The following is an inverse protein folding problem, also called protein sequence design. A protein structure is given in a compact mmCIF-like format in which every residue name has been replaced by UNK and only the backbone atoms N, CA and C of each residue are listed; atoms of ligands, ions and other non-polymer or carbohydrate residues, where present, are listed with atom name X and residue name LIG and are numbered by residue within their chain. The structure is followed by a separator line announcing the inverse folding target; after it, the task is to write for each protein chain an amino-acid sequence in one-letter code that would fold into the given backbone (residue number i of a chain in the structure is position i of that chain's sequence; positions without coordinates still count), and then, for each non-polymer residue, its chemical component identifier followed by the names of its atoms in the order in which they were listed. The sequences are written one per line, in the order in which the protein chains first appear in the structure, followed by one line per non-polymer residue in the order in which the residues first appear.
data_IF_643725851756
#
_entry.id   IF_643725851756
#
_cell.length_a   1.000
_cell.length_b   1.000
_cell.length_c   1.000
_cell.angle_alpha   90.00
_cell.angle_beta   90.00
_cell.angle_gamma   90.00
#
_symmetry.space_group_name_H-M   'P 1'
#
loop_
_entity.id
_entity.type
_entity.pdbx_description
1 polymer ?
#
# COMPACT_ATOMS: atom_id res chain seq x y z
N UNK A 1 -21.59 1.93 -11.33
CA UNK A 1 -20.13 2.60 -10.93
C UNK A 1 -20.56 2.06 -9.27
N UNK A 2 -19.94 1.44 -8.68
CA UNK A 2 -19.95 1.45 -7.39
C UNK A 2 -18.53 1.93 -6.26
N UNK A 3 -19.01 3.27 -5.23
CA UNK A 3 -18.03 4.04 -4.86
C UNK A 3 -17.85 3.37 -3.30
N UNK A 4 -16.61 3.06 -3.00
CA UNK A 4 -16.27 3.07 -1.40
C UNK A 4 -15.65 4.31 -0.87
N UNK A 5 -16.24 4.66 0.08
CA UNK A 5 -15.58 5.80 1.03
C UNK A 5 -15.16 5.73 2.24
N UNK A 6 -13.84 5.95 2.60
CA UNK A 6 -13.70 5.98 3.83
C UNK A 6 -12.21 6.84 4.09
N UNK A 7 -12.46 7.41 5.05
CA UNK A 7 -11.57 8.51 5.78
C UNK A 7 -10.96 7.87 6.71
N UNK A 8 -9.89 9.02 7.13
CA UNK A 8 -9.04 8.89 9.07
C UNK A 8 -8.44 10.54 9.27
N UNK A 9 -8.54 10.93 10.42
CA UNK A 9 -7.64 12.16 10.93
C UNK A 9 -6.27 11.83 11.19
N UNK A 10 -5.09 12.26 10.58
CA UNK A 10 -4.38 11.74 11.26
C UNK A 10 -3.35 13.22 11.75
N UNK A 11 -3.09 13.06 12.87
CA UNK A 11 -2.09 13.95 13.56
C UNK A 11 -0.18 13.73 12.84
N UNK A 12 -0.40 14.10 11.66
CA UNK A 12 0.68 14.83 11.13
C UNK A 12 0.42 15.95 10.19
N UNK A 13 1.19 16.81 9.85
CA UNK A 13 1.33 17.50 8.57
C UNK A 13 0.75 17.04 7.08
N UNK A 14 0.13 17.95 6.34
CA UNK A 14 -0.37 16.97 5.28
C UNK A 14 0.33 16.58 4.29
N UNK A 15 1.47 17.27 4.16
CA UNK A 15 3.21 16.96 3.71
C UNK A 15 3.23 15.68 3.49
N UNK A 16 3.40 15.59 4.42
CA UNK A 16 4.42 14.35 5.25
C UNK A 16 3.04 12.89 4.55
N UNK A 17 2.03 13.25 5.19
CA UNK A 17 1.39 12.50 5.45
C UNK A 17 1.37 11.68 3.30
N UNK A 18 0.65 13.10 2.86
CA UNK A 18 0.77 12.87 1.30
C UNK A 18 2.27 12.22 0.77
N UNK A 19 3.45 12.71 1.13
CA UNK A 19 4.14 12.15 0.65
C UNK A 19 4.88 10.74 0.74
N UNK A 20 4.40 9.95 1.73
CA UNK A 20 3.68 8.77 2.59
C UNK A 20 3.33 7.67 1.47
N UNK A 21 1.97 8.00 1.49
CA UNK A 21 1.23 7.79 0.65
C UNK A 21 1.65 7.30 -0.34
N UNK A 22 2.21 8.35 -1.33
CA UNK A 22 2.76 8.96 -2.99
C UNK A 22 3.57 7.95 -2.93
N UNK A 23 4.73 7.82 -2.24
CA UNK A 23 5.16 6.25 -2.49
C UNK A 23 4.79 4.70 -2.14
N UNK A 24 5.04 4.38 -3.08
CA UNK A 24 4.35 3.26 -3.53
C UNK A 24 5.25 1.82 -2.77
N UNK A 25 6.67 2.16 -2.19
CA UNK A 25 7.55 1.58 -1.66
C UNK A 25 7.28 0.96 0.18
N UNK A 26 6.43 2.44 0.22
CA UNK A 26 6.02 2.19 1.67
C UNK A 26 4.37 1.76 2.08
N UNK A 27 3.90 1.08 0.63
CA UNK A 27 2.43 0.52 0.67
C UNK A 27 2.68 -0.55 1.89
N UNK A 28 3.27 -1.29 1.59
CA UNK A 28 3.23 -2.44 2.35
C UNK A 28 2.98 -2.45 4.44
N UNK A 29 3.32 -1.21 4.38
CA UNK A 29 3.99 -0.53 6.01
C UNK A 29 2.46 -0.52 6.47
N UNK A 30 0.94 -0.12 5.84
CA UNK A 30 0.10 -0.01 5.72
C UNK A 30 -1.45 -0.93 5.42
N UNK A 31 -0.52 -1.58 4.43
CA UNK A 31 -1.57 -2.66 3.33
C UNK A 31 -1.03 -4.17 3.75
N UNK A 32 0.07 -4.79 4.16
CA UNK A 32 0.18 -5.71 4.43
C UNK A 32 -0.68 -6.88 4.61
N UNK A 33 -1.91 -6.26 5.42
CA UNK A 33 -2.86 -7.22 6.15
C UNK A 33 -3.63 -8.39 4.71
N UNK A 34 -3.60 -7.10 3.61
CA UNK A 34 -4.51 -8.27 2.18
C UNK A 34 -3.71 -7.75 0.99
N UNK A 35 -2.75 -7.19 1.12
CA UNK A 35 -1.97 -7.01 -0.32
C UNK A 35 -0.80 -7.78 0.07
N UNK A 36 -0.71 -8.98 -0.53
CA UNK A 36 0.50 -10.03 -0.66
C UNK A 36 1.41 -9.52 -1.44
N UNK A 37 2.82 -10.36 -1.40
CA UNK A 37 3.92 -10.66 -2.68
C UNK A 37 3.80 -8.76 -3.33
N UNK A 38 3.64 -8.16 -2.79
CA UNK A 38 3.94 -6.81 -2.85
C UNK A 38 5.37 -6.00 -3.45
N UNK A 39 4.98 -5.80 -4.32
CA UNK A 39 6.75 -5.77 -5.78
C UNK A 39 6.05 -4.40 -6.72
N UNK A 40 7.11 -3.76 -6.24
CA UNK A 40 7.40 -2.19 -7.61
C UNK A 40 7.49 -2.71 -9.00
N UNK A 41 6.52 -2.26 -9.57
CA UNK A 41 6.71 -2.58 -10.74
C UNK A 41 7.11 -1.77 -12.12
N UNK A 42 7.73 -0.68 -11.56
CA UNK A 42 8.71 0.89 -11.79
C UNK A 42 9.63 0.70 -10.99
N UNK A 43 10.59 1.26 -11.51
CA UNK A 43 12.33 2.12 -10.73
C UNK A 43 12.01 3.22 -9.74
N UNK A 44 10.97 4.25 -10.25
CA UNK A 44 10.65 5.21 -9.21
C UNK A 44 8.99 4.67 -8.96
N UNK A 45 9.63 4.50 -7.51
CA UNK A 45 7.85 4.31 -6.47
C UNK A 45 7.78 5.57 -6.30
N UNK A 46 7.81 6.39 -6.32
CA UNK A 46 7.15 8.16 -5.72
C UNK A 46 6.49 8.26 -7.11
N UNK A 47 5.48 9.14 -6.22
CA UNK A 47 4.00 10.08 -7.26
C UNK A 47 4.08 9.13 -9.15
N UNK A 48 3.61 10.04 -9.27
CA UNK A 48 3.23 10.36 -11.54
C UNK A 48 4.10 8.93 -11.67
N UNK A 49 3.28 8.00 -12.14
CA UNK A 49 3.85 7.15 -12.91
C UNK A 49 4.73 5.63 -12.49
N UNK A 50 4.59 6.12 -10.55
CA UNK A 50 5.07 5.18 -9.69
C UNK A 50 4.13 3.74 -10.37
N UNK A 51 4.67 2.49 -10.26
CA UNK A 51 3.35 1.28 -10.02
C UNK A 51 3.82 0.21 -9.00
N UNK A 52 2.69 -0.64 -8.86
CA UNK A 52 3.15 -2.02 -8.42
C UNK A 52 1.88 -3.00 -8.59
N UNK A 53 2.70 -4.48 -8.05
CA UNK A 53 2.30 -5.70 -8.63
C UNK A 53 1.92 -6.59 -6.72
N UNK A 54 0.54 -6.85 -6.89
CA UNK A 54 -0.08 -7.49 -5.55
C UNK A 54 -0.43 -8.99 -5.87
N UNK A 55 -0.30 -9.74 -5.03
CA UNK A 55 -2.09 -10.59 -4.93
C UNK A 55 -3.08 -9.99 -3.73
N UNK A 56 -3.96 -9.62 -3.80
CA UNK A 56 -5.16 -9.49 -3.29
C UNK A 56 -5.80 -10.71 -2.83
N UNK A 57 -5.94 -10.87 -1.21
CA UNK A 57 -6.33 -11.83 -0.08
C UNK A 57 -7.86 -11.89 0.13
N UNK A 58 -8.25 -11.68 -1.07
CA UNK A 58 -10.03 -11.96 -0.70
C UNK A 58 -10.24 -13.35 -0.17
N UNK A 59 -11.36 -12.97 0.54
CA UNK A 59 -12.06 -14.55 1.00
C UNK A 59 -11.71 -15.46 -0.27
N UNK A 60 -11.60 -16.73 -0.01
CA UNK A 60 -12.22 -17.49 -0.94
C UNK A 60 -10.74 -18.05 -1.76
N UNK A 61 -10.40 -17.14 -2.23
CA UNK A 61 -9.25 -16.85 -3.24
C UNK A 61 -8.29 -15.44 -3.12
N UNK A 62 -7.43 -16.01 -4.19
CA UNK A 62 -6.25 -14.70 -4.08
C UNK A 62 -6.03 -14.03 -5.43
N UNK A 63 -6.23 -13.14 -5.51
CA UNK A 63 -6.25 -12.18 -7.10
C UNK A 63 -5.39 -11.50 -7.27
N UNK A 64 -4.45 -11.63 -8.55
CA UNK A 64 -3.54 -10.69 -9.20
C UNK A 64 -3.90 -9.65 -9.18
N UNK A 65 -3.31 -8.13 -8.85
CA UNK A 65 -3.41 -6.75 -8.98
C UNK A 65 -2.48 -5.96 -9.47
N UNK A 66 -2.49 -4.94 -10.31
CA UNK A 66 -1.73 -3.70 -10.55
C UNK A 66 -2.06 -2.75 -10.19
N UNK A 67 -1.44 -1.86 -9.86
CA UNK A 67 -1.72 -0.68 -9.42
C UNK A 67 -0.51 0.53 -9.82
N UNK A 68 -1.34 1.78 -9.97
CA UNK A 68 -0.09 2.89 -11.07
C UNK A 68 -0.44 4.31 -10.45
N UNK A 69 -0.33 5.45 -9.95
CA UNK A 69 -0.29 6.56 -9.23
C UNK A 69 -0.40 7.63 -10.97
N UNK A 70 -1.43 7.57 -11.49
CA UNK A 70 -1.76 8.48 -12.75
C UNK A 70 -1.81 9.64 -12.39
N UNK A 71 -1.96 10.15 -11.55
CA UNK A 71 -2.68 12.06 -11.22
C UNK A 71 -1.74 12.33 -9.70
N UNK A 72 -0.77 12.79 -9.67
CA UNK A 72 -0.32 13.23 -8.02
C UNK A 72 -0.26 14.81 -7.68
N UNK A 73 -1.21 15.62 -7.05
CA UNK A 73 -1.10 16.66 -7.11
C UNK A 73 -0.53 17.38 -5.50
N UNK A 74 0.79 17.32 -5.21
CA UNK A 74 0.89 17.20 -4.12
C UNK A 74 0.78 18.91 -3.40
N UNK A 75 0.22 18.69 -2.08
CA UNK A 75 -0.03 18.29 -1.27
C UNK A 75 -1.67 17.36 -1.23
N UNK A 76 -2.16 17.29 -2.30
CA UNK A 76 -3.90 17.48 -1.87
C UNK A 76 -4.13 16.55 -2.32
N UNK A 77 -3.92 15.58 -3.66
CA UNK A 77 -4.35 14.31 -4.05
C UNK A 77 -3.86 13.70 -4.81
N UNK A 78 -4.06 12.40 -4.84
CA UNK A 78 -3.31 11.32 -5.38
C UNK A 78 -4.41 10.23 -6.16
N UNK A 79 -4.48 10.29 -7.78
CA UNK A 79 -5.46 9.08 -8.46
C UNK A 79 -4.41 7.86 -8.49
N UNK A 80 -5.12 6.89 -8.65
CA UNK A 80 -4.54 5.49 -8.40
C UNK A 80 -5.16 4.35 -9.43
N UNK A 81 -4.80 3.89 -10.60
CA UNK A 81 -5.88 3.61 -11.44
C UNK A 81 -5.34 1.73 -11.03
N UNK A 82 -6.16 1.26 -10.88
CA UNK A 82 -5.75 -0.51 -10.60
C UNK A 82 -6.46 -1.58 -11.61
N UNK A 83 -5.52 -2.59 -12.42
CA UNK A 83 -5.60 -3.80 -12.49
C UNK A 83 -6.21 -4.83 -11.94
N UNK A 84 -7.69 -5.56 -11.59
CA UNK A 84 -7.51 -6.71 -11.03
C UNK A 84 -7.94 -7.87 -11.84
N UNK A 85 -7.65 -8.85 -11.79
CA UNK A 85 -7.87 -10.11 -12.02
C UNK A 85 -7.33 -11.20 -12.98
N UNK A 86 -7.78 -11.90 -13.71
CA UNK A 86 -6.82 -12.74 -14.58
C UNK A 86 -6.79 -11.98 -15.93
N UNK A 87 -6.08 -11.38 -16.38
CA UNK A 87 -5.80 -10.65 -17.53
C UNK A 87 -6.21 -9.14 -17.54
N UNK A 88 -6.20 -8.81 -15.96
CA UNK A 88 -6.78 -6.97 -15.67
C UNK A 88 -8.21 -6.67 -16.23
N UNK A 89 -8.81 -7.30 -16.23
CA UNK A 89 -10.36 -7.52 -16.71
C UNK A 89 -10.86 -6.79 -15.54
N UNK A 90 -10.63 -6.05 -14.49
CA UNK A 90 -11.51 -5.34 -13.47
C UNK A 90 -10.33 -4.06 -13.69
N UNK A 91 -11.29 -3.02 -13.64
CA UNK A 91 -10.71 -1.85 -13.38
C UNK A 91 -11.33 -1.13 -12.03
N UNK A 92 -10.16 -0.75 -11.13
CA UNK A 92 -10.83 -0.19 -10.15
C UNK A 92 -9.81 1.50 -10.39
N UNK A 93 -10.54 2.56 -9.80
CA UNK A 93 -9.77 3.69 -9.31
C UNK A 93 -9.77 3.93 -7.94
N UNK A 94 -8.48 4.72 -7.62
CA UNK A 94 -8.56 5.30 -5.80
C UNK A 94 -8.28 6.76 -5.72
N UNK A 95 -9.23 7.60 -5.05
CA UNK A 95 -8.83 8.57 -5.33
C UNK A 95 -8.17 8.73 -3.81
N UNK A 96 -7.16 9.38 -3.06
CA UNK A 96 -6.98 10.06 -1.88
C UNK A 96 -6.91 11.15 -2.14
N UNK A 97 -7.65 12.34 -1.46
CA UNK A 97 -7.57 13.44 -1.35
C UNK A 97 -7.03 14.15 0.16
N UNK A 98 -6.12 14.51 0.48
CA UNK A 98 -5.52 15.19 2.09
C UNK A 98 -6.09 16.61 2.29
N UNK A 99 -6.71 16.95 3.30
CA UNK A 99 -7.09 18.39 3.33
C UNK A 99 -6.54 18.51 4.83
N UNK A 100 -6.03 19.55 5.18
CA UNK A 100 -5.47 20.42 6.13
C UNK A 100 -6.86 20.27 7.52
N UNK A 101 -6.68 19.82 8.22
CA UNK A 101 -8.41 20.22 8.79
C UNK A 101 -7.61 21.52 10.34
N UNK A 102 -6.56 21.23 10.83
CA UNK A 102 -5.60 22.34 11.54
C UNK A 102 -4.14 22.03 11.58
N UNK A 103 -3.58 22.98 12.18
CA UNK A 103 -1.86 23.02 11.87
C UNK A 103 -1.27 21.54 12.57
N UNK A 104 -0.63 20.31 11.91
CA UNK A 104 -0.31 19.69 11.93
C UNK A 104 -1.47 18.17 12.07
N UNK A 105 -2.56 18.43 11.37
CA UNK A 105 -3.86 17.73 11.23
C UNK A 105 -4.11 17.12 10.11
N UNK A 106 -4.31 16.59 9.47
CA UNK A 106 -4.73 16.06 7.79
C UNK A 106 -6.00 15.21 8.17
N UNK A 107 -7.23 15.59 7.43
CA UNK A 107 -8.04 14.18 7.00
C UNK A 107 -7.94 13.86 6.06
N UNK A 108 -7.54 12.12 5.48
CA UNK A 108 -7.17 11.20 4.84
C UNK A 108 -8.54 10.60 4.08
N UNK A 109 -8.52 11.04 3.12
CA UNK A 109 -10.08 10.32 3.08
C UNK A 109 -9.83 8.84 1.53
N UNK A 110 -10.03 8.50 1.43
CA UNK A 110 -9.96 7.21 0.00
C UNK A 110 -11.25 6.73 -0.21
N UNK A 111 -11.35 7.29 -1.48
CA UNK A 111 -12.76 6.76 -2.25
C UNK A 111 -12.13 6.01 -3.62
N UNK A 112 -12.51 5.01 -3.21
CA UNK A 112 -12.68 4.16 -4.50
C UNK A 112 -13.43 3.55 -5.25
N UNK A 113 -13.42 3.77 -6.34
CA UNK A 113 -14.28 3.47 -7.81
C UNK A 113 -13.94 1.62 -8.25
N UNK A 114 -15.39 1.05 -8.46
CA UNK A 114 -14.77 0.08 -8.92
C UNK A 114 -16.28 -0.04 -10.39
N UNK A 115 -15.36 -0.53 -11.36
CA UNK A 115 -16.45 -0.75 -12.56
C UNK A 115 -16.94 -2.37 -12.97
N UNK A 116 -17.67 -2.99 -12.50
CA UNK A 116 -18.03 -4.67 -12.65
C UNK A 116 -18.14 -4.48 -14.15
N UNK A 117 -17.44 -5.61 -14.88
CA UNK A 117 -17.42 -6.05 -16.08
C UNK A 117 -18.00 -7.26 -16.51
N UNK A 118 -18.56 -7.90 -14.85
CA UNK A 118 -19.06 -9.34 -15.30
C UNK A 118 -20.40 -9.77 -14.16
N UNK A 119 -21.75 -9.67 -15.31
CA UNK A 119 -23.19 -9.73 -14.25
C UNK A 119 -23.09 -11.15 -12.98
N UNK A 120 -21.93 -12.07 -12.96
CA UNK A 120 -21.83 -13.52 -12.50
C UNK A 120 -21.97 -12.17 -10.81
N UNK A 121 -22.58 -12.53 -9.86
CA UNK A 121 -22.47 -12.23 -8.57
C UNK A 121 -22.82 -10.98 -8.12
N UNK A 122 -23.79 -10.60 -8.35
CA UNK A 122 -24.31 -8.79 -7.32
C UNK A 122 -24.18 -9.27 -5.82
N UNK A 123 -24.69 -10.18 -5.45
CA UNK A 123 -24.36 -10.38 -4.18
C UNK A 123 -22.96 -10.60 -3.74
N UNK A 124 -22.05 -11.41 -4.36
CA UNK A 124 -20.59 -11.63 -3.77
C UNK A 124 -20.30 -9.97 -4.06
N UNK A 125 -20.37 -9.72 -5.17
CA UNK A 125 -20.03 -8.12 -5.37
C UNK A 125 -20.41 -7.76 -3.90
N UNK A 126 -21.55 -7.37 -3.27
CA UNK A 126 -21.76 -6.72 -2.35
C UNK A 126 -20.94 -6.96 -1.43
N UNK A 127 -20.76 -7.73 -0.95
CA UNK A 127 -19.64 -8.67 0.01
C UNK A 127 -18.26 -8.29 -0.25
N UNK A 128 -17.66 -8.49 -1.24
CA UNK A 128 -16.28 -7.98 -2.08
C UNK A 128 -16.11 -6.46 -1.44
N UNK A 129 -17.18 -5.62 -1.90
CA UNK A 129 -17.44 -3.91 -1.77
C UNK A 129 -17.10 -3.63 -0.27
N UNK A 130 -18.02 -4.73 0.64
CA UNK A 130 -18.05 -4.19 2.18
C UNK A 130 -16.71 -4.69 2.64
N UNK A 131 -16.00 -5.84 2.36
CA UNK A 131 -14.89 -6.42 2.40
C UNK A 131 -14.07 -5.51 2.03
N UNK A 132 -13.60 -5.14 1.02
CA UNK A 132 -12.97 -3.92 0.40
C UNK A 132 -12.91 -2.49 1.15
N UNK A 133 -13.96 -2.03 1.77
CA UNK A 133 -14.41 -0.77 3.00
C UNK A 133 -13.70 -1.57 3.85
N UNK A 134 -13.68 -2.29 4.34
CA UNK A 134 -13.32 -2.41 5.95
C UNK A 134 -11.18 -2.72 5.96
N UNK A 135 -11.31 -3.24 4.91
CA UNK A 135 -9.50 -3.85 4.41
C UNK A 135 -9.31 -2.02 3.97
N UNK A 136 -9.94 -1.17 3.44
CA UNK A 136 -8.97 0.29 3.30
C UNK A 136 -9.64 1.20 4.47
N UNK A 137 -10.02 1.10 5.31
CA UNK A 137 -10.44 1.62 6.64
C UNK A 137 -9.73 0.66 7.55
N UNK A 138 -9.38 -0.49 7.50
CA UNK A 138 -8.28 -0.65 8.41
C UNK A 138 -6.55 -0.14 8.18
N UNK A 139 -6.95 0.35 6.86
CA UNK A 139 -5.36 0.43 6.43
C UNK A 139 -5.23 1.95 6.73
N UNK A 140 -6.08 3.04 6.70
CA UNK A 140 -6.03 4.19 7.42
C UNK A 140 -5.35 4.26 8.74
N UNK A 141 -6.54 3.27 9.78
CA UNK A 141 -6.16 3.19 10.85
C UNK A 141 -4.70 2.87 11.00
N UNK A 142 -4.03 1.68 10.41
CA UNK A 142 -2.53 1.55 10.20
C UNK A 142 -1.66 2.68 9.90
N UNK A 143 -2.25 3.72 8.62
CA UNK A 143 -1.68 4.19 8.65
C UNK A 143 -1.58 5.91 9.33
N UNK A 144 -2.95 5.87 9.67
CA UNK A 144 -2.65 6.81 11.47
C UNK A 144 -1.69 6.54 12.75
N UNK A 145 -1.84 5.12 12.85
CA UNK A 145 -0.51 4.45 13.67
C UNK A 145 1.11 5.15 13.45
N UNK A 146 1.21 4.80 12.62
CA UNK A 146 2.62 4.79 12.01
C UNK A 146 2.96 6.12 12.15
N UNK A 147 2.05 7.62 12.21
CA UNK A 147 2.43 9.02 12.24
C UNK A 147 2.34 9.14 13.66
N UNK A 148 1.26 8.60 14.46
CA UNK A 148 1.00 8.53 16.00
C UNK A 148 1.51 7.82 17.43
N UNK A 149 2.16 6.49 16.80
CA UNK A 149 2.42 5.73 17.96
C UNK A 149 4.11 6.03 17.90
N UNK A 150 4.85 5.99 18.67
CA UNK A 150 6.11 5.61 19.05
C UNK A 150 6.85 4.70 17.99
N UNK A 151 7.58 4.34 17.19
CA UNK A 151 8.36 3.24 16.39
C UNK A 151 9.52 2.63 16.83
N UNK A 152 8.50 1.51 17.25
CA UNK A 152 9.88 0.11 18.04
C UNK A 152 10.32 -0.56 16.92
N UNK A 153 9.94 -0.56 15.74
CA UNK A 153 10.49 -1.28 14.32
C UNK A 153 10.60 -0.43 13.21
N UNK A 154 11.86 -0.66 12.18
CA UNK A 154 11.58 -0.13 10.62
C UNK A 154 10.17 -1.03 10.32
N UNK A 155 9.73 0.13 9.11
CA UNK A 155 8.71 -0.15 8.95
C UNK A 155 8.75 -1.15 7.39
N UNK A 156 7.36 -1.86 6.91
CA UNK A 156 7.82 -2.82 5.78
C UNK A 156 8.00 -1.41 4.80
N UNK A 157 8.89 -2.02 3.90
CA UNK A 157 9.32 -1.64 2.42
C UNK A 157 10.12 -2.06 1.03
N UNK A 158 9.45 -1.71 0.35
CA UNK A 158 9.85 -2.51 -1.01
C UNK A 158 10.86 -2.06 -2.11
N UNK A 159 12.10 -3.01 -2.29
CA UNK A 159 13.23 -2.02 -3.17
C UNK A 159 12.71 -2.12 -4.62
N UNK A 160 13.56 -1.62 -5.46
CA UNK A 160 13.45 -2.08 -6.79
C UNK A 160 13.87 -3.74 -7.14
N UNK A 161 14.81 -4.18 -6.53
CA UNK A 161 15.21 -5.57 -6.37
C UNK A 161 13.88 -7.23 -5.92
N UNK A 162 12.73 -6.23 -5.62
CA UNK A 162 11.87 -7.53 -5.13
C UNK A 162 11.54 -7.02 -3.56
N UNK A 163 10.27 -7.71 -2.97
CA UNK A 163 10.18 -7.36 -1.79
C UNK A 163 11.15 -7.94 -0.65
N UNK A 164 11.47 -7.29 0.65
CA UNK A 164 12.19 -7.72 1.35
C UNK A 164 11.16 -7.41 2.45
N UNK A 165 10.44 -8.62 2.96
CA UNK A 165 9.70 -8.73 3.89
C UNK A 165 10.31 -8.79 5.25
N UNK A 166 9.86 -7.92 6.35
CA UNK A 166 10.47 -8.19 7.36
C UNK A 166 10.84 -9.57 8.20
N UNK A 167 10.78 -10.38 7.61
CA UNK A 167 11.34 -11.73 7.81
C UNK A 167 12.37 -12.49 6.86
N UNK A 168 12.36 -12.14 5.65
CA UNK A 168 13.15 -12.13 4.30
C UNK A 168 14.85 -12.41 4.73
N UNK A 169 15.10 -13.64 4.52
CA UNK A 169 16.91 -13.91 4.92
C UNK A 169 17.29 -12.97 4.34
N UNK A 170 18.28 -11.79 5.20
CA UNK A 170 18.86 -10.89 4.69
C UNK A 170 20.52 -11.65 3.48
N UNK A 171 20.39 -11.42 2.81
CA UNK A 171 21.79 -11.89 2.00
C UNK A 171 22.90 -11.49 2.74
N UNK A 172 23.62 -11.71 3.26
CA UNK A 172 24.77 -11.43 4.06
C UNK A 172 24.56 -11.96 5.69
N UNK A 173 23.56 -12.27 6.35
CA UNK A 173 23.86 -12.72 7.74
C UNK A 173 23.87 -13.95 7.98
N UNK A 174 24.68 -14.99 7.31
CA UNK A 174 25.57 -15.76 7.90
C UNK A 174 27.17 -16.06 7.44
N UNK A 175 27.87 -15.12 7.32
CA UNK A 175 29.64 -15.51 7.46
C UNK A 175 29.82 -14.98 8.96
N UNK A 176 29.95 -16.34 9.78
CA UNK A 176 30.57 -16.25 11.06
C UNK A 176 32.16 -16.07 10.40
N UNK A 177 32.42 -14.82 11.49
CA UNK A 177 34.08 -14.32 11.28
C UNK A 177 35.19 -15.40 11.40
N UNK A 178 36.12 -15.63 10.48
CA UNK A 178 36.94 -17.12 10.45
C UNK A 178 37.67 -16.46 11.45
N UNK A 179 38.19 -16.92 12.76
CA UNK A 179 39.21 -16.45 13.46
C UNK A 179 40.16 -16.76 13.23
N UNK A 180 41.55 -15.69 12.91
CA UNK A 180 43.09 -16.06 12.68
C UNK A 180 43.58 -16.00 13.62
N UNK A 181 44.52 -17.04 13.54
CA UNK A 181 44.93 -17.86 14.66
C UNK A 181 46.19 -16.80 14.76
N UNK A 182 46.39 -16.06 15.97
CA UNK A 182 47.49 -15.38 16.09
C UNK A 182 48.45 -16.34 16.39
N UNK A 183 49.72 -16.74 15.69
CA UNK A 183 50.52 -17.27 16.23
C UNK A 183 51.65 -16.86 17.12
N UNK A 184 51.29 -16.50 18.72
CA UNK A 184 52.68 -16.40 19.48
C UNK A 184 53.39 -17.13 19.46
N UNK A 185 55.12 -17.33 18.56
CA UNK A 185 56.53 -17.87 19.21
C UNK A 185 57.33 -16.91 17.86
#
# INVERSE_FOLDING_TARGET
MRQVVVDTVISAPREEVYDFVADLSLRPAYSDHYLKDFRLARANPVGKGAAARFLLDVPLFSERGEIAIVEADRPRRIVEEGRLGRRGRSRTVAVYDFTAEDPGTTRVELTTYSEPKTALDKFKQRRAHRWMGRQSEKALERLRKIFEEPRGKALAHVGVAGYEGAKAPRFGAHVPAREVPTDER
#
